data_IF_187920652777
#
_entry.id   IF_187920652777
#
_cell.length_a   1.000
_cell.length_b   1.000
_cell.length_c   1.000
_cell.angle_alpha   90.00
_cell.angle_beta   90.00
_cell.angle_gamma   90.00
#
_symmetry.space_group_name_H-M   'P 1'
#
loop_
_entity.id
_entity.type
_entity.pdbx_description
1 polymer ?
#
# COMPACT_ATOMS: atom_id res chain seq x y z
N UNK A 1 -6.24 0.26 -11.17
CA UNK A 1 -7.17 0.46 -10.43
C UNK A 1 -8.21 -0.23 -10.24
N UNK A 2 -8.89 -1.04 -9.64
CA UNK A 2 -9.98 -1.62 -10.03
C UNK A 2 -10.68 -1.27 -9.44
N UNK A 3 -12.04 -0.71 -10.11
CA UNK A 3 -13.18 0.11 -9.52
C UNK A 3 -13.97 -1.16 -8.96
N UNK A 4 -14.02 -0.97 -7.92
CA UNK A 4 -15.01 -1.72 -6.93
C UNK A 4 -16.15 -1.59 -7.16
N UNK A 5 -17.53 -1.54 -8.21
CA UNK A 5 -18.64 -0.80 -8.49
C UNK A 5 -19.63 -2.14 -7.88
N UNK A 6 -19.94 -1.61 -6.54
CA UNK A 6 -20.75 -2.39 -6.05
C UNK A 6 -21.63 -2.39 -4.83
N UNK A 7 -23.19 -1.99 -5.09
CA UNK A 7 -23.73 -1.88 -3.95
C UNK A 7 -23.50 -1.49 -2.54
N UNK A 8 -22.97 -1.07 -1.43
CA UNK A 8 -22.82 -1.22 0.22
C UNK A 8 -23.75 -2.15 0.28
N UNK A 9 -23.52 -3.62 0.75
CA UNK A 9 -24.25 -4.44 1.17
C UNK A 9 -24.06 -4.09 3.06
N UNK A 10 -25.12 -3.91 3.39
CA UNK A 10 -25.49 -3.44 4.92
C UNK A 10 -24.32 -3.92 5.61
N UNK A 11 -23.73 -3.55 6.71
CA UNK A 11 -22.47 -3.53 7.16
C UNK A 11 -23.02 -4.23 8.52
N UNK A 12 -22.90 -5.61 8.82
CA UNK A 12 -23.23 -6.20 9.92
C UNK A 12 -22.21 -6.58 10.42
N UNK A 13 -21.75 -6.94 11.86
CA UNK A 13 -20.74 -7.38 12.32
C UNK A 13 -20.73 -9.06 11.99
N UNK A 14 -21.88 -9.88 12.02
CA UNK A 14 -22.28 -11.35 11.74
C UNK A 14 -21.34 -11.30 10.36
N UNK A 15 -22.08 -10.52 9.31
CA UNK A 15 -22.06 -11.01 7.84
C UNK A 15 -20.01 -11.08 7.60
N UNK A 16 -19.66 -10.37 8.48
CA UNK A 16 -17.70 -10.44 8.26
C UNK A 16 -17.86 -11.45 8.80
N UNK A 17 -17.83 -11.67 9.74
CA UNK A 17 -17.00 -13.10 10.65
C UNK A 17 -17.42 -14.69 9.68
N UNK A 18 -18.53 -14.37 9.03
CA UNK A 18 -18.76 -15.71 8.10
C UNK A 18 -17.67 -15.72 6.96
N UNK A 19 -18.07 -14.76 6.37
CA UNK A 19 -17.38 -14.32 4.71
C UNK A 19 -15.92 -14.29 5.37
N UNK A 20 -14.97 -13.96 6.00
CA UNK A 20 -13.88 -14.70 6.74
C UNK A 20 -13.91 -15.95 7.02
N UNK A 21 -14.33 -16.63 7.80
CA UNK A 21 -14.64 -18.05 7.64
C UNK A 21 -14.54 -18.61 6.65
N UNK A 22 -15.27 -18.20 5.41
CA UNK A 22 -15.77 -18.66 3.91
C UNK A 22 -14.57 -19.00 3.49
N UNK A 23 -13.45 -17.62 3.29
CA UNK A 23 -12.46 -17.04 2.52
C UNK A 23 -11.37 -18.45 3.48
N UNK A 24 -11.41 -18.52 4.66
CA UNK A 24 -10.16 -19.17 5.61
C UNK A 24 -9.97 -20.47 4.67
N UNK A 25 -11.52 -20.93 5.20
CA UNK A 25 -11.82 -22.47 4.16
C UNK A 25 -11.18 -22.43 2.72
N UNK A 26 -11.54 -21.85 1.88
CA UNK A 26 -11.02 -21.52 0.78
C UNK A 26 -9.78 -21.50 0.47
N UNK A 27 -8.97 -20.94 1.03
CA UNK A 27 -7.37 -20.90 1.05
C UNK A 27 -7.03 -22.23 1.51
N UNK A 28 -7.73 -22.66 2.75
CA UNK A 28 -7.35 -24.17 3.38
C UNK A 28 -7.38 -25.21 1.92
N UNK A 29 -8.09 -25.57 1.34
CA UNK A 29 -8.91 -26.44 0.63
C UNK A 29 -7.99 -26.06 -0.54
N UNK A 30 -7.77 -25.16 -1.28
CA UNK A 30 -6.75 -24.62 -2.31
C UNK A 30 -5.66 -23.46 -2.64
N UNK A 31 -5.33 -22.76 -1.36
CA UNK A 31 -4.92 -21.64 -1.46
C UNK A 31 -3.41 -22.00 -1.09
N UNK A 32 -2.94 -23.32 -0.35
CA UNK A 32 -1.75 -23.92 -0.07
C UNK A 32 -0.57 -24.13 -1.21
N UNK A 33 -1.34 -24.12 -2.30
CA UNK A 33 -0.53 -24.76 -3.23
C UNK A 33 0.09 -23.58 -3.98
N UNK A 34 -0.36 -21.88 -3.38
CA UNK A 34 -0.35 -21.02 -4.32
C UNK A 34 1.16 -20.14 -3.14
N UNK A 35 1.83 -18.95 -4.40
CA UNK A 35 2.26 -17.94 -3.17
C UNK A 35 1.09 -16.87 -2.59
N UNK A 36 1.47 -16.10 -1.54
CA UNK A 36 0.45 -15.39 -1.17
C UNK A 36 0.31 -14.60 -2.24
N UNK A 37 1.08 -13.84 -2.80
CA UNK A 37 0.86 -13.49 -4.11
C UNK A 37 -0.08 -13.78 -4.88
N UNK A 38 -0.06 -14.97 -5.77
CA UNK A 38 -0.87 -15.57 -6.45
C UNK A 38 -2.20 -15.78 -6.29
N UNK A 39 -2.03 -16.43 -4.78
CA UNK A 39 -3.75 -15.95 -3.98
C UNK A 39 -4.25 -15.10 -4.10
N UNK A 40 -3.39 -13.86 -3.48
CA UNK A 40 -4.33 -12.65 -3.60
C UNK A 40 -4.32 -11.84 -5.35
N UNK A 41 -4.12 -12.02 -6.02
CA UNK A 41 -4.25 -11.58 -7.32
C UNK A 41 -5.18 -13.00 -8.09
N UNK A 42 -5.19 -14.13 -7.73
CA UNK A 42 -6.47 -15.09 -8.24
C UNK A 42 -8.02 -14.28 -7.52
N UNK A 43 -8.02 -13.67 -5.95
CA UNK A 43 -9.33 -13.57 -5.90
C UNK A 43 -9.46 -12.29 -6.31
N UNK A 44 -8.24 -10.91 -6.27
CA UNK A 44 -8.83 -9.87 -6.77
C UNK A 44 -9.04 -9.56 -8.87
N UNK A 45 -8.50 -10.70 -9.27
CA UNK A 45 -9.27 -10.69 -10.50
C UNK A 45 -10.27 -11.95 -11.11
N UNK A 46 -10.59 -12.35 -10.23
CA UNK A 46 -11.66 -13.30 -9.82
C UNK A 46 -13.25 -12.62 -10.08
N UNK A 47 -13.96 -12.37 -10.99
CA UNK A 47 -15.37 -11.57 -10.84
C UNK A 47 -16.47 -12.39 -9.68
N UNK A 48 -16.61 -13.83 -9.73
CA UNK A 48 -17.12 -14.61 -8.52
C UNK A 48 -16.96 -13.90 -6.97
N UNK A 49 -15.39 -13.48 -7.20
CA UNK A 49 -14.82 -13.40 -5.49
C UNK A 49 -14.97 -12.21 -5.10
N UNK A 50 -14.72 -11.26 -5.92
CA UNK A 50 -15.24 -9.64 -5.95
C UNK A 50 -17.05 -9.04 -5.33
N UNK A 51 -17.58 -10.19 -6.43
CA UNK A 51 -18.82 -10.08 -5.93
C UNK A 51 -19.39 -10.78 -4.54
N UNK A 52 -18.42 -12.03 -4.28
CA UNK A 52 -19.05 -12.31 -2.74
C UNK A 52 -18.73 -11.77 -1.55
N UNK A 53 -17.28 -11.44 -1.92
CA UNK A 53 -16.77 -10.49 -0.80
C UNK A 53 -16.22 -9.06 -0.72
N UNK A 54 -17.06 -8.43 -1.48
CA UNK A 54 -17.03 -6.68 -2.02
C UNK A 54 -16.27 -6.30 -0.50
N UNK A 55 -16.91 -6.35 0.34
CA UNK A 55 -15.86 -5.40 1.80
C UNK A 55 -14.90 -5.89 2.32
N UNK A 56 -14.87 -7.52 1.70
CA UNK A 56 -13.79 -8.05 2.85
C UNK A 56 -12.43 -7.83 1.87
N UNK A 57 -12.12 -7.70 0.36
CA UNK A 57 -11.69 -7.59 -0.48
C UNK A 57 -11.35 -5.91 0.10
N UNK A 58 -12.49 -4.91 -0.09
CA UNK A 58 -11.98 -3.59 -0.07
C UNK A 58 -10.75 -3.44 1.29
N UNK A 59 -11.27 -3.73 2.34
CA UNK A 59 -10.77 -4.25 3.73
C UNK A 59 -8.63 -3.97 2.93
N UNK A 60 -8.84 -5.49 2.69
CA UNK A 60 -7.79 -6.15 2.51
C UNK A 60 -6.37 -5.09 1.34
N UNK A 61 -7.27 -4.40 0.23
CA UNK A 61 -6.46 -3.74 -0.47
C UNK A 61 -6.17 -2.39 0.35
N UNK A 62 -7.27 -2.27 0.86
CA UNK A 62 -6.89 -1.06 2.38
C UNK A 62 -5.46 -1.15 3.15
N UNK A 63 -5.27 -2.27 3.15
CA UNK A 63 -4.16 -3.17 4.35
C UNK A 63 -3.29 -2.93 3.41
N UNK A 64 -3.22 -3.64 2.14
CA UNK A 64 -1.95 -3.30 1.15
C UNK A 64 -1.73 -2.11 0.95
N UNK A 65 -2.18 -1.12 0.64
CA UNK A 65 -2.23 0.44 0.01
C UNK A 65 -1.05 1.14 1.44
N UNK A 66 -2.05 0.38 2.46
CA UNK A 66 -1.20 0.89 4.06
C UNK A 66 0.23 1.21 4.20
N UNK A 67 0.93 1.54 4.02
CA UNK A 67 2.46 1.79 3.96
C UNK A 67 2.53 1.36 6.21
N UNK A 68 2.98 -0.14 5.86
CA UNK A 68 3.13 -1.21 7.01
C UNK A 68 4.40 -1.04 7.83
N UNK A 69 5.34 -0.60 6.09
CA UNK A 69 6.80 -0.45 6.54
C UNK A 69 7.13 1.30 7.35
N UNK A 70 7.15 1.46 8.23
CA UNK A 70 7.50 2.70 8.93
C UNK A 70 9.30 3.05 8.34
N UNK A 71 9.69 1.81 7.89
CA UNK A 71 10.90 2.22 6.97
C UNK A 71 11.37 3.25 5.72
N UNK A 72 10.15 3.36 4.88
CA UNK A 72 10.00 4.53 4.46
C UNK A 72 9.90 5.91 4.98
N UNK A 73 9.00 5.83 5.82
CA UNK A 73 8.93 7.26 6.51
C UNK A 73 10.00 7.58 7.48
N UNK A 74 10.99 6.76 7.66
CA UNK A 74 12.26 6.72 8.63
C UNK A 74 13.02 6.75 7.74
N UNK A 75 13.11 6.57 6.87
CA UNK A 75 14.36 7.07 5.22
C UNK A 75 13.70 8.59 5.20
N UNK A 76 12.81 8.49 5.00
CA UNK A 76 12.09 10.49 4.71
C UNK A 76 12.63 11.05 6.12
N UNK A 77 12.46 10.63 7.14
CA UNK A 77 12.99 11.88 8.52
C UNK A 77 14.16 11.62 8.23
N UNK A 78 15.29 10.25 8.18
CA UNK A 78 16.92 10.89 8.14
C UNK A 78 16.75 11.74 7.08
N UNK A 79 16.33 11.57 5.70
CA UNK A 79 16.50 12.44 4.72
C UNK A 79 16.21 13.85 5.25
N UNK A 80 15.03 14.25 6.19
CA UNK A 80 14.85 15.55 6.16
C UNK A 80 15.89 16.17 7.41
N UNK A 81 16.39 15.23 8.43
CA UNK A 81 16.92 15.04 9.37
C UNK A 81 19.16 16.07 8.85
N UNK A 82 19.00 15.29 7.82
CA UNK A 82 20.43 15.24 7.28
C UNK A 82 20.40 16.80 5.87
N UNK A 83 19.42 17.45 5.42
CA UNK A 83 18.88 18.37 5.00
C UNK A 83 19.18 19.39 6.24
N UNK A 84 18.36 19.40 7.25
CA UNK A 84 17.99 20.53 8.30
C UNK A 84 19.63 20.87 8.98
N UNK A 85 20.24 19.37 8.80
CA UNK A 85 21.37 19.64 9.75
C UNK A 85 22.66 20.24 9.22
N UNK A 86 22.71 19.41 7.86
CA UNK A 86 23.61 20.56 6.72
C UNK A 86 23.56 21.59 6.67
N UNK A 87 22.19 22.70 6.51
CA UNK A 87 22.00 23.38 6.52
C UNK A 87 21.57 24.43 7.54
N UNK A 88 21.82 23.58 9.18
CA UNK A 88 21.44 24.65 10.38
C UNK A 88 20.38 25.42 10.20
N UNK A 89 19.39 24.32 10.00
CA UNK A 89 17.93 25.33 9.84
C UNK A 89 17.66 26.16 9.59
N UNK A 90 18.03 27.01 8.67
CA UNK A 90 18.17 27.88 7.91
C UNK A 90 17.36 28.07 7.00
N UNK A 91 16.78 26.98 6.59
CA UNK A 91 15.95 27.34 5.70
C UNK A 91 14.55 27.54 5.29
N UNK A 92 13.72 27.69 4.59
CA UNK A 92 12.38 28.36 4.19
C UNK A 92 11.61 26.72 3.85
N UNK A 93 10.77 26.56 4.58
CA UNK A 93 10.04 25.15 4.34
C UNK A 93 9.64 25.04 3.09
N UNK A 94 9.72 26.03 2.31
CA UNK A 94 9.29 25.83 0.58
C UNK A 94 10.72 24.95 0.03
N UNK A 95 11.65 25.73 0.57
CA UNK A 95 13.10 25.23 -0.07
C UNK A 95 13.40 23.67 0.70
N UNK A 96 12.98 23.57 2.03
CA UNK A 96 13.25 22.04 2.60
C UNK A 96 12.28 21.17 1.82
N UNK A 97 10.97 21.54 1.23
CA UNK A 97 9.95 20.67 0.91
C UNK A 97 10.76 19.85 -1.02
N UNK A 98 11.17 20.80 -1.49
CA UNK A 98 12.00 21.35 -2.82
C UNK A 98 13.34 20.14 -2.85
N UNK A 99 14.17 20.63 -1.80
CA UNK A 99 15.49 19.47 -1.51
C UNK A 99 14.73 18.04 -1.24
N UNK A 100 13.81 17.90 -0.07
CA UNK A 100 13.11 16.34 0.14
C UNK A 100 12.49 15.99 -1.43
N UNK A 101 11.90 16.41 -2.16
CA UNK A 101 11.38 16.01 -3.53
C UNK A 101 12.56 15.21 -4.62
N UNK A 102 13.69 16.48 -4.28
CA UNK A 102 15.03 15.77 -4.93
C UNK A 102 15.72 14.26 -4.61
N UNK A 103 15.77 14.90 -2.63
CA UNK A 103 16.36 13.76 -2.40
C UNK A 103 15.63 12.06 -2.44
N UNK A 104 14.44 12.62 -2.34
CA UNK A 104 13.87 11.54 -2.51
C UNK A 104 13.49 10.45 -4.16
N UNK A 105 13.36 11.56 -5.12
CA UNK A 105 13.06 10.70 -6.33
C UNK A 105 13.60 11.59 -7.06
N UNK A 106 15.42 12.26 -7.10
CA UNK A 106 16.04 12.43 -7.84
C UNK A 106 17.14 11.51 -8.30
N UNK A 107 17.81 11.23 -8.94
CA UNK A 107 18.44 10.59 -9.86
C UNK A 107 19.51 10.70 -9.17
N UNK A 108 20.57 8.65 -8.92
CA UNK A 108 21.62 8.95 -7.80
C UNK A 108 22.71 9.90 -8.79
N UNK A 109 23.89 10.78 -7.88
CA UNK A 109 24.34 11.20 -8.63
C UNK A 109 25.49 11.04 -9.46
N UNK A 110 25.54 9.83 -9.43
CA UNK A 110 26.23 9.25 -11.14
C UNK A 110 25.40 9.35 -12.24
N UNK A 111 24.54 9.48 -12.69
CA UNK A 111 23.56 9.68 -13.65
C UNK A 111 23.01 11.06 -14.07
N UNK A 112 24.09 12.36 -13.46
CA UNK A 112 23.85 13.75 -13.68
C UNK A 112 24.92 13.72 -14.86
N UNK A 113 24.38 13.74 -15.99
CA UNK A 113 25.07 14.17 -16.99
C UNK A 113 24.99 15.51 -17.05
N UNK A 114 25.38 16.83 -16.75
CA UNK A 114 25.08 17.94 -16.80
C UNK A 114 25.48 17.95 -18.65
N UNK A 115 24.40 18.09 -19.44
CA UNK A 115 24.71 18.25 -20.68
C UNK A 115 24.75 19.54 -21.53
#
# INVERSE_FOLDING_TARGET
>A
MLTITGPPVALTELTYKEDWQELKLRYNQGGLRLTAKEFWLKLFTNPHYSARFPNLLLLIELCFVMPIQMACCERRNSCLNRIMTNFRSSLDVSTVGALMRISLNGSECEEYNAS
#
